data_IF_817678336721
#
_entry.id   IF_817678336721
#
_cell.length_a   1.000
_cell.length_b   1.000
_cell.length_c   1.000
_cell.angle_alpha   90.00
_cell.angle_beta   90.00
_cell.angle_gamma   90.00
#
_symmetry.space_group_name_H-M   'P 1'
#
loop_
_entity.id
_entity.type
_entity.pdbx_description
1 polymer ?
#
# COMPACT_ATOMS: atom_id res chain seq x y z
N UNK A 1 12.72 20.05 -16.17
CA UNK A 1 12.01 19.63 -15.17
C UNK A 1 10.96 18.29 -15.06
N UNK A 2 11.07 17.75 -14.50
CA UNK A 2 10.29 16.33 -14.96
C UNK A 2 8.67 16.34 -14.34
N UNK A 3 7.65 16.80 -15.34
CA UNK A 3 6.65 16.60 -14.26
C UNK A 3 5.99 15.25 -13.94
N UNK A 4 6.55 15.62 -12.50
CA UNK A 4 6.31 14.02 -11.59
C UNK A 4 4.94 13.99 -11.36
N UNK A 5 4.11 13.09 -12.24
CA UNK A 5 2.53 12.83 -12.05
C UNK A 5 2.54 12.36 -10.98
N UNK A 6 1.31 12.77 -10.25
CA UNK A 6 1.29 12.09 -8.62
C UNK A 6 -0.31 10.96 -8.88
N UNK A 7 0.40 9.77 -8.50
CA UNK A 7 -0.29 8.97 -8.45
C UNK A 7 0.22 7.53 -7.94
N UNK A 8 0.77 7.93 -6.67
CA UNK A 8 1.62 6.82 -5.46
C UNK A 8 0.03 6.25 -5.21
N UNK A 9 0.13 5.32 -4.62
CA UNK A 9 -0.61 4.54 -3.04
C UNK A 9 0.11 3.72 -2.47
N UNK A 10 -0.31 3.47 -1.10
CA UNK A 10 0.07 2.90 0.05
C UNK A 10 -0.98 1.81 0.23
N UNK A 11 -0.39 0.21 0.40
CA UNK A 11 -1.03 -1.05 1.13
C UNK A 11 -0.62 -0.97 2.65
N UNK A 12 -1.52 -0.84 3.23
CA UNK A 12 -1.10 -1.23 4.99
C UNK A 12 -1.06 -2.29 5.40
N UNK A 13 0.26 -3.88 5.80
CA UNK A 13 -1.12 -4.92 6.20
C UNK A 13 -1.61 -4.67 7.20
N UNK A 14 -2.79 -4.79 7.73
CA UNK A 14 -3.14 -3.94 8.99
C UNK A 14 -2.43 -5.30 10.33
N UNK A 15 -2.42 -6.64 9.83
CA UNK A 15 -1.87 -7.50 10.65
C UNK A 15 -0.36 -7.49 11.35
N UNK A 16 0.18 -7.02 10.23
CA UNK A 16 2.00 -7.08 10.51
C UNK A 16 2.24 -5.51 10.92
N UNK A 17 1.17 -4.44 10.60
CA UNK A 17 1.16 -3.22 11.21
C UNK A 17 1.05 -2.74 13.39
N UNK A 18 1.65 -2.97 13.55
CA UNK A 18 1.61 -2.09 15.22
C UNK A 18 1.33 -0.85 15.71
N UNK A 19 0.83 -0.08 14.54
CA UNK A 19 0.24 1.37 15.04
C UNK A 19 1.28 2.39 15.66
N UNK A 20 2.52 2.04 15.73
CA UNK A 20 3.65 3.40 16.13
C UNK A 20 3.90 4.05 15.59
N UNK A 21 2.71 4.51 14.86
CA UNK A 21 2.82 6.33 13.95
C UNK A 21 4.01 6.69 13.38
N UNK A 22 5.23 6.28 12.92
CA UNK A 22 6.27 6.50 12.52
C UNK A 22 5.81 6.92 11.32
N UNK A 23 5.26 5.91 10.48
CA UNK A 23 4.88 6.35 9.02
C UNK A 23 3.74 7.65 8.74
N UNK A 24 3.24 7.98 9.73
CA UNK A 24 2.11 9.15 9.90
C UNK A 24 2.81 10.30 9.92
N UNK A 25 3.84 10.29 10.78
CA UNK A 25 4.61 11.89 11.34
C UNK A 25 5.65 12.13 9.80
N UNK A 26 5.90 10.77 9.26
CA UNK A 26 7.08 10.74 8.38
C UNK A 26 6.74 11.34 6.99
N UNK A 27 4.86 10.91 6.75
CA UNK A 27 4.40 11.08 5.50
C UNK A 27 4.50 12.91 5.23
N UNK A 28 5.16 13.37 3.64
CA UNK A 28 5.48 15.27 3.79
C UNK A 28 3.85 15.27 3.39
N UNK A 29 2.97 14.78 2.55
CA UNK A 29 2.02 15.08 1.96
C UNK A 29 0.64 14.52 3.29
N UNK A 30 0.70 14.14 3.86
CA UNK A 30 0.21 13.41 4.90
C UNK A 30 -1.19 12.60 4.76
N UNK A 31 -0.76 11.73 3.61
CA UNK A 31 -1.80 10.50 3.21
C UNK A 31 -1.93 9.33 4.05
N UNK A 32 -1.38 9.17 5.19
CA UNK A 32 -1.95 8.05 6.22
C UNK A 32 -2.13 8.47 7.78
N UNK A 33 -3.19 7.90 7.95
CA UNK A 33 -3.40 8.18 9.49
C UNK A 33 -3.70 6.98 10.52
N UNK A 34 -3.69 7.02 11.81
CA UNK A 34 -3.76 6.48 12.54
C UNK A 34 -5.26 5.54 12.57
N UNK A 35 -5.66 4.24 12.29
CA UNK A 35 -7.00 3.95 12.06
C UNK A 35 -7.47 3.84 13.17
N UNK A 36 -8.64 4.24 13.63
CA UNK A 36 -9.61 4.10 15.06
C UNK A 36 -9.80 2.62 15.40
N UNK A 37 -9.60 1.87 14.36
CA UNK A 37 -9.52 0.16 14.99
C UNK A 37 -8.73 -0.14 15.17
N UNK A 38 -9.22 -1.08 15.87
CA UNK A 38 -8.42 -2.70 15.89
C UNK A 38 -7.72 -3.40 15.35
N UNK A 39 -6.73 -4.07 14.80
CA UNK A 39 -6.49 -5.28 14.49
C UNK A 39 -6.98 -6.79 15.44
N UNK A 40 -6.69 -7.71 14.82
CA UNK A 40 -6.77 -9.00 16.02
C UNK A 40 -5.79 -8.82 16.96
N UNK A 41 -4.91 -8.05 17.19
CA UNK A 41 -4.13 -7.92 18.29
C UNK A 41 -4.01 -6.98 19.23
N UNK A 42 -5.21 -5.81 19.01
CA UNK A 42 -5.45 -4.92 19.58
C UNK A 42 -4.47 -3.48 19.15
N UNK A 43 -4.00 -3.55 17.93
CA UNK A 43 -3.37 -2.46 17.59
C UNK A 43 -3.81 -1.32 17.15
N UNK A 44 -4.28 -0.11 16.91
CA UNK A 44 -4.55 1.05 16.18
C UNK A 44 -3.38 1.23 14.93
N UNK A 45 -3.79 0.24 13.50
CA UNK A 45 -2.96 0.60 12.71
C UNK A 45 -3.31 1.73 11.99
N UNK A 46 -1.99 1.81 10.88
CA UNK A 46 -2.22 2.57 9.87
C UNK A 46 -2.91 2.21 8.71
N UNK A 47 -3.55 3.46 8.47
CA UNK A 47 -4.55 4.08 7.18
C UNK A 47 -4.00 4.69 6.37
N UNK A 48 -4.06 4.25 4.70
CA UNK A 48 -3.95 5.06 3.77
C UNK A 48 -5.05 5.96 3.69
N UNK A 49 -5.52 6.87 3.50
CA UNK A 49 -6.51 8.00 3.48
C UNK A 49 -6.73 9.18 1.96
N UNK A 50 -6.00 9.11 1.15
CA UNK A 50 -5.88 10.09 0.31
C UNK A 50 -5.15 10.12 -0.57
N UNK A 51 -5.36 11.21 -1.40
CA UNK A 51 -4.88 11.59 -3.17
C UNK A 51 -3.64 12.50 -2.68
N UNK A 52 -2.74 12.52 -3.92
CA UNK A 52 -1.61 13.49 -3.36
C UNK A 52 -0.18 12.66 -3.16
N UNK A 53 -0.67 11.24 -3.15
CA UNK A 53 0.45 10.24 -2.73
C UNK A 53 1.21 10.66 -4.03
N UNK A 54 2.87 11.00 -3.94
CA UNK A 54 3.51 11.18 -4.47
C UNK A 54 4.56 9.77 -4.41
N UNK A 55 3.93 8.47 -3.68
CA UNK A 55 4.82 7.40 -3.73
C UNK A 55 6.59 7.30 -3.69
N UNK A 56 6.63 8.22 -2.31
CA UNK A 56 7.77 8.44 -2.23
C UNK A 56 8.43 7.30 -1.70
N UNK A 57 8.13 6.34 -0.88
CA UNK A 57 9.04 5.98 -0.08
C UNK A 57 9.53 5.88 1.36
N UNK A 58 8.87 6.85 2.07
CA UNK A 58 9.56 7.30 3.00
C UNK A 58 9.03 6.87 4.08
N UNK A 59 7.62 6.67 3.80
CA UNK A 59 6.39 5.94 4.96
C UNK A 59 6.88 4.17 5.29
N UNK A 60 7.83 3.57 4.29
CA UNK A 60 7.87 2.45 4.18
C UNK A 60 9.32 2.00 4.95
N UNK A 61 10.65 3.09 4.19
CA UNK A 61 11.55 3.33 5.70
C UNK A 61 11.72 3.78 6.66
N UNK A 62 10.61 4.62 6.89
CA UNK A 62 10.61 4.48 8.67
C UNK A 62 9.46 3.42 9.06
N UNK A 63 9.35 2.79 8.34
CA UNK A 63 8.45 1.21 9.19
C UNK A 63 9.32 0.51 9.95
N UNK A 64 9.06 0.06 11.25
CA UNK A 64 9.98 -1.14 11.93
C UNK A 64 9.39 -2.79 11.34
N UNK A 65 8.42 -2.19 11.10
CA UNK A 65 7.61 -3.67 10.14
C UNK A 65 7.62 -4.14 9.43
N UNK A 66 8.87 -4.41 8.60
CA UNK A 66 9.63 -4.73 7.17
C UNK A 66 8.29 -5.32 6.28
N UNK A 67 7.09 -5.71 6.11
CA UNK A 67 6.06 -6.40 5.23
C UNK A 67 4.98 -5.48 5.71
N UNK A 68 4.80 -4.26 6.84
CA UNK A 68 3.57 -3.81 7.19
C UNK A 68 3.05 -2.35 5.96
N UNK A 69 4.08 -2.49 5.11
CA UNK A 69 3.95 -1.53 4.31
C UNK A 69 4.10 -1.67 2.76
N UNK A 70 3.65 -1.55 1.86
CA UNK A 70 3.49 -1.54 0.41
C UNK A 70 3.20 -0.58 -0.44
N UNK A 71 4.26 0.22 -0.98
CA UNK A 71 4.57 1.43 -1.64
C UNK A 71 4.41 1.31 -3.54
N UNK A 72 3.19 1.68 -4.08
CA UNK A 72 3.02 1.78 -5.24
C UNK A 72 3.01 3.32 -5.66
N UNK A 73 4.37 3.23 -6.56
CA UNK A 73 5.07 4.65 -7.24
C UNK A 73 3.83 5.00 -8.29
N UNK A 74 3.61 4.26 -9.28
CA UNK A 74 2.58 4.69 -10.35
C UNK A 74 1.40 3.63 -10.59
N UNK A 75 0.71 3.71 -9.66
CA UNK A 75 -0.51 3.48 -9.26
C UNK A 75 -1.57 3.78 -10.39
N UNK A 76 -1.69 4.94 -10.42
CA UNK A 76 -2.62 5.39 -11.90
C UNK A 76 -2.34 4.80 -13.12
N UNK A 77 -1.22 3.81 -13.46
CA UNK A 77 -0.92 3.44 -14.32
C UNK A 77 -1.48 2.09 -14.47
N UNK A 78 -1.96 1.19 -13.33
CA UNK A 78 -2.50 -0.14 -13.27
C UNK A 78 -3.40 -0.35 -13.92
N UNK A 79 -3.52 -0.63 -14.68
CA UNK A 79 -5.06 -0.76 -15.68
C UNK A 79 -5.76 -2.34 -15.49
N UNK A 80 -4.85 -3.44 -15.42
CA UNK A 80 -5.45 -4.95 -15.46
C UNK A 80 -6.24 -5.15 -14.08
N UNK A 81 -7.04 -5.78 -14.64
CA UNK A 81 -7.99 -6.43 -13.31
C UNK A 81 -7.97 -7.91 -13.71
N UNK A 82 -8.22 -8.53 -12.48
CA UNK A 82 -8.55 -10.05 -12.72
C UNK A 82 -9.21 -10.20 -11.01
N UNK A 83 -9.87 -11.69 -10.96
CA UNK A 83 -10.54 -11.83 -10.00
C UNK A 83 -9.57 -12.51 -8.66
N UNK A 84 -9.57 -11.74 -7.66
CA UNK A 84 -8.44 -12.14 -6.75
C UNK A 84 -9.73 -13.16 -6.22
N UNK A 85 -9.10 -14.44 -5.74
CA UNK A 85 -10.26 -15.82 -4.98
C UNK A 85 -9.78 -15.16 -3.68
N UNK A 86 -8.27 -14.57 -3.16
CA UNK A 86 -8.54 -14.25 -1.96
C UNK A 86 -9.13 -12.91 -1.22
N UNK A 87 -9.51 -12.36 -2.04
CA UNK A 87 -10.49 -10.89 -1.24
C UNK A 87 -11.75 -11.47 -2.12
N UNK A 88 -12.10 -12.55 -2.96
CA UNK A 88 -13.61 -13.06 -3.52
C UNK A 88 -13.84 -11.63 -4.29
N UNK A 89 -13.75 -11.13 -5.14
CA UNK A 89 -14.04 -9.56 -5.55
C UNK A 89 -12.73 -9.70 -7.01
N UNK A 90 -13.26 -8.64 -7.70
CA UNK A 90 -12.34 -8.16 -8.63
C UNK A 90 -11.48 -6.91 -8.47
N UNK A 91 -9.93 -7.13 -8.86
CA UNK A 91 -9.20 -6.67 -7.94
C UNK A 91 -8.06 -5.90 -9.12
N UNK A 92 -7.75 -4.73 -9.20
CA UNK A 92 -6.38 -4.64 -9.98
C UNK A 92 -5.32 -5.04 -9.50
N UNK A 93 -4.31 -5.41 -10.41
CA UNK A 93 -3.18 -6.76 -10.54
C UNK A 93 -2.36 -6.01 -11.30
N UNK A 94 -0.94 -6.73 -10.67
CA UNK A 94 0.40 -6.04 -11.07
C UNK A 94 1.69 -7.49 -11.34
N UNK A 95 2.40 -7.15 -12.13
CA UNK A 95 3.45 -8.37 -11.66
C UNK A 95 4.74 -7.59 -11.27
N UNK A 96 5.53 -8.19 -10.66
CA UNK A 96 6.35 -7.88 -9.51
C UNK A 96 7.71 -7.27 -10.52
N UNK A 97 7.89 -7.87 -11.89
CA UNK A 97 8.62 -7.63 -12.59
C UNK A 97 8.18 -8.28 -13.81
N UNK A 98 9.08 -7.38 -14.92
CA UNK A 98 8.75 -7.34 -16.69
C UNK A 98 8.48 -9.08 -17.53
N UNK A 99 9.41 -9.68 -16.63
CA UNK A 99 9.74 -11.21 -16.95
C UNK A 99 9.02 -12.02 -16.50
N UNK A 100 8.04 -11.89 -15.30
CA UNK A 100 6.78 -12.80 -14.41
C UNK A 100 5.92 -13.01 -14.86
N UNK A 101 5.42 -14.08 -15.26
CA UNK A 101 3.64 -14.35 -15.45
C UNK A 101 3.08 -14.35 -14.59
N UNK A 102 3.19 -14.29 -12.92
CA UNK A 102 2.32 -14.46 -11.75
C UNK A 102 2.24 -12.60 -11.62
N UNK A 103 0.64 -12.74 -11.73
CA UNK A 103 -0.32 -11.46 -10.95
C UNK A 103 -0.35 -11.53 -9.72
N UNK A 104 -0.28 -10.51 -9.43
CA UNK A 104 -0.68 -10.19 -8.10
C UNK A 104 -1.30 -9.04 -8.04
N UNK A 105 -2.39 -9.30 -6.98
CA UNK A 105 -3.84 -8.43 -6.08
C UNK A 105 -2.98 -7.15 -5.74
N UNK A 106 -3.73 -6.19 -5.85
CA UNK A 106 -3.04 -5.34 -5.06
C UNK A 106 -3.71 -4.90 -4.26
N UNK A 107 -4.56 -5.54 -3.83
CA UNK A 107 -5.47 -5.54 -2.56
C UNK A 107 -4.54 -6.41 -1.11
N UNK A 108 -4.56 -7.64 -1.68
CA UNK A 108 -3.62 -8.47 -0.69
C UNK A 108 -2.91 -8.52 -1.09
N UNK A 109 -1.81 -8.46 -1.98
CA UNK A 109 -0.48 -8.49 -2.51
C UNK A 109 0.04 -10.31 -2.58
N UNK A 110 -0.98 -10.97 -2.53
CA UNK A 110 -0.74 -12.35 -2.71
C UNK A 110 -0.86 -13.25 -4.04
N UNK A 111 -0.43 -14.03 -4.64
CA UNK A 111 -0.29 -14.40 -5.93
C UNK A 111 -1.90 -14.61 -6.36
N UNK A 112 -2.17 -14.72 -7.58
CA UNK A 112 -3.59 -14.56 -7.99
C UNK A 112 -3.24 -16.05 -9.57
#
# INVERSE_FOLDING_TARGET
MVEKKIGGYVVIDIEECKGCGYCVDACPVKVLMQSDRFNRYGYHYAEYIGEGCTGCGICFYNCPEPGAITVFKNWSDIKEKAFCKNCNQEQLVFKKNEKSDILYCTKCLKPI
#
